data_IF_306793885766
#
_entry.id   IF_306793885766
#
_cell.length_a   1.000
_cell.length_b   1.000
_cell.length_c   1.000
_cell.angle_alpha   90.00
_cell.angle_beta   90.00
_cell.angle_gamma   90.00
#
_symmetry.space_group_name_H-M   'P 1'
#
loop_
_entity.id
_entity.type
_entity.pdbx_description
1 polymer ?
#
# COMPACT_ATOMS: atom_id res chain seq x y z
N UNK A 1 -1.90 -76.40 -66.31
CA UNK A 1 -2.60 -77.72 -65.65
C UNK A 1 -2.50 -77.66 -63.72
N UNK A 2 -3.71 -78.38 -63.69
CA UNK A 2 -4.03 -78.46 -62.59
C UNK A 2 -4.01 -77.39 -60.95
N UNK A 3 -5.10 -77.50 -60.09
CA UNK A 3 -6.20 -77.52 -59.88
C UNK A 3 -6.65 -76.68 -58.60
N UNK A 4 -7.69 -75.99 -58.28
CA UNK A 4 -8.59 -76.03 -56.92
C UNK A 4 -7.97 -76.66 -55.58
N UNK A 5 -8.40 -75.87 -55.20
CA UNK A 5 -9.40 -76.14 -53.77
C UNK A 5 -9.53 -74.93 -52.77
N UNK A 6 -11.42 -74.69 -52.80
CA UNK A 6 -11.64 -73.52 -51.52
C UNK A 6 -11.72 -74.49 -50.57
N UNK A 7 -11.52 -73.76 -49.73
CA UNK A 7 -11.98 -73.84 -48.22
C UNK A 7 -12.48 -72.28 -47.78
N UNK A 8 -13.91 -71.96 -47.31
CA UNK A 8 -14.30 -71.18 -46.58
C UNK A 8 -14.22 -71.57 -45.05
N UNK A 9 -13.91 -70.81 -44.68
CA UNK A 9 -14.05 -70.43 -42.79
C UNK A 9 -14.12 -68.96 -42.69
N UNK A 10 -15.89 -68.56 -42.23
CA UNK A 10 -16.01 -67.39 -41.45
C UNK A 10 -15.63 -67.73 -40.13
N UNK A 11 -15.31 -66.67 -39.38
CA UNK A 11 -15.15 -67.06 -38.46
C UNK A 11 -15.04 -65.05 -37.59
N UNK A 12 -16.36 -65.10 -36.40
CA UNK A 12 -16.56 -63.65 -36.04
C UNK A 12 -15.51 -63.31 -34.86
N UNK A 13 -14.60 -62.32 -35.46
CA UNK A 13 -14.29 -61.35 -34.72
C UNK A 13 -14.11 -60.42 -34.41
N UNK A 14 -14.44 -59.98 -32.68
CA UNK A 14 -14.90 -58.97 -32.53
C UNK A 14 -14.94 -57.37 -32.62
N UNK A 15 -15.73 -56.90 -32.96
CA UNK A 15 -15.93 -55.40 -33.38
C UNK A 15 -15.04 -54.31 -31.97
N UNK A 16 -13.39 -54.18 -32.20
CA UNK A 16 -12.89 -53.50 -31.00
C UNK A 16 -13.36 -51.73 -31.45
N UNK A 17 -14.45 -51.69 -30.38
CA UNK A 17 -14.98 -50.05 -29.89
C UNK A 17 -13.77 -49.15 -29.82
N UNK A 18 -13.11 -48.68 -30.23
CA UNK A 18 -12.26 -47.71 -29.52
C UNK A 18 -13.17 -45.99 -28.83
N UNK A 19 -13.42 -46.56 -27.73
CA UNK A 19 -14.39 -45.24 -27.22
C UNK A 19 -12.56 -44.09 -26.77
N UNK A 20 -12.82 -43.74 -27.55
CA UNK A 20 -11.98 -41.91 -27.17
C UNK A 20 -12.35 -41.18 -26.64
N UNK A 21 -12.45 -41.56 -25.21
CA UNK A 21 -12.49 -40.89 -23.91
C UNK A 21 -11.76 -39.41 -24.13
N UNK A 22 -12.75 -38.20 -25.15
CA UNK A 22 -12.17 -37.25 -24.43
C UNK A 22 -12.03 -36.41 -23.27
N UNK A 23 -10.89 -36.79 -22.55
CA UNK A 23 -10.77 -35.35 -21.15
C UNK A 23 -10.66 -34.82 -21.39
N UNK A 24 -12.43 -34.50 -21.82
CA UNK A 24 -12.22 -32.33 -21.30
C UNK A 24 -11.52 -31.81 -19.96
N UNK A 25 -10.52 -31.52 -20.35
CA UNK A 25 -9.58 -30.78 -19.61
C UNK A 25 -10.35 -29.63 -19.47
N UNK A 26 -11.49 -29.46 -18.26
CA UNK A 26 -11.89 -27.89 -18.02
C UNK A 26 -10.85 -27.43 -17.27
N UNK A 27 -10.32 -26.40 -18.17
CA UNK A 27 -9.24 -25.37 -17.64
C UNK A 27 -9.85 -24.76 -16.97
N UNK A 28 -10.54 -24.89 -15.87
CA UNK A 28 -11.40 -23.65 -14.66
C UNK A 28 -10.15 -22.45 -15.11
N UNK A 29 -10.31 -21.50 -15.57
CA UNK A 29 -9.74 -20.01 -15.41
C UNK A 29 -9.61 -20.07 -13.67
N UNK A 30 -8.24 -20.37 -13.27
CA UNK A 30 -7.96 -20.26 -12.10
C UNK A 30 -8.05 -18.85 -11.48
N UNK A 31 -9.05 -18.69 -10.65
CA UNK A 31 -9.10 -17.78 -10.17
C UNK A 31 -7.94 -16.62 -9.65
N UNK A 32 -7.59 -16.52 -10.03
CA UNK A 32 -6.11 -15.07 -9.73
C UNK A 32 -6.92 -15.13 -8.04
N UNK A 33 -6.57 -15.73 -7.05
CA UNK A 33 -6.79 -15.11 -5.72
C UNK A 33 -6.62 -14.04 -5.62
N UNK A 34 -7.79 -12.89 -5.60
CA UNK A 34 -7.61 -12.20 -5.37
C UNK A 34 -6.59 -11.71 -4.16
N UNK A 35 -5.42 -11.45 -3.96
CA UNK A 35 -4.32 -10.63 -3.39
C UNK A 35 -4.78 -9.84 -2.70
N UNK A 36 -5.15 -9.56 -1.11
CA UNK A 36 -5.21 -8.58 -0.41
C UNK A 36 -3.98 -7.80 -0.53
N UNK A 37 -4.10 -6.32 -1.30
CA UNK A 37 -2.62 -5.21 -1.36
C UNK A 37 -2.55 -4.65 -0.07
N UNK A 38 -1.31 -4.71 0.57
CA UNK A 38 -1.18 -3.89 2.13
C UNK A 38 -0.69 -2.92 1.58
N UNK A 39 -0.96 -1.42 1.26
CA UNK A 39 -0.20 0.00 1.08
C UNK A 39 -0.32 0.57 2.58
N UNK A 40 1.08 0.98 2.82
CA UNK A 40 0.90 1.93 3.80
C UNK A 40 1.64 3.42 3.19
N UNK A 41 0.94 4.44 3.80
CA UNK A 41 1.48 5.71 3.31
C UNK A 41 2.13 6.12 4.16
N UNK A 42 3.10 7.27 4.58
CA UNK A 42 4.10 7.95 4.88
C UNK A 42 3.68 9.30 5.31
N UNK A 43 3.27 10.11 6.43
CA UNK A 43 3.03 12.23 5.96
C UNK A 43 4.01 12.37 7.01
N UNK A 44 4.41 13.67 7.40
CA UNK A 44 5.41 13.77 8.51
C UNK A 44 4.41 14.90 9.60
N UNK A 45 3.25 15.05 8.82
CA UNK A 45 1.79 15.72 10.23
C UNK A 45 0.50 14.72 10.12
N UNK A 46 -0.52 14.86 10.77
CA UNK A 46 -1.56 14.32 10.81
C UNK A 46 -2.63 14.51 9.75
N UNK A 47 -2.64 15.00 8.60
CA UNK A 47 -3.33 15.02 7.56
C UNK A 47 -2.51 14.95 6.17
N UNK A 48 -1.42 15.04 6.16
CA UNK A 48 -0.12 15.32 4.82
C UNK A 48 -0.84 13.61 3.58
N UNK A 49 -1.14 12.58 4.61
CA UNK A 49 -1.57 11.66 4.09
C UNK A 49 -2.51 11.60 3.22
N UNK A 50 -3.58 12.20 4.23
CA UNK A 50 -4.46 12.37 3.45
C UNK A 50 -4.84 13.36 2.44
N UNK A 51 -3.95 14.26 2.67
CA UNK A 51 -3.96 15.11 1.11
C UNK A 51 -3.28 14.29 -0.42
N UNK A 52 -2.24 13.69 0.15
CA UNK A 52 -1.39 13.46 -0.68
C UNK A 52 -2.08 12.04 -1.38
N UNK A 53 -2.16 11.22 -0.26
CA UNK A 53 -2.73 9.41 -0.96
C UNK A 53 -3.69 9.28 -0.65
N UNK A 54 -5.29 10.52 -0.05
CA UNK A 54 -6.43 10.39 0.30
C UNK A 54 -7.21 9.30 -0.76
N UNK A 55 -7.43 9.68 -1.61
CA UNK A 55 -7.96 9.22 -2.94
C UNK A 55 -7.91 8.25 -3.76
N UNK A 56 -6.22 7.35 -3.34
CA UNK A 56 -6.12 5.92 -3.43
C UNK A 56 -6.19 5.55 -2.63
N UNK A 57 -6.49 5.85 -1.05
CA UNK A 57 -6.45 5.04 0.03
C UNK A 57 -7.82 4.54 -0.30
N UNK A 58 -8.98 5.75 -0.47
CA UNK A 58 -10.65 5.37 -0.51
C UNK A 58 -10.63 4.13 -1.46
N UNK A 59 -9.67 4.35 -2.78
CA UNK A 59 -10.51 3.11 -3.78
C UNK A 59 -9.96 2.03 -3.55
N UNK A 60 -8.42 1.84 -2.78
CA UNK A 60 -8.07 0.77 -2.53
C UNK A 60 -8.79 -0.12 -1.18
N UNK A 61 -9.13 0.59 -0.12
CA UNK A 61 -10.31 0.64 1.15
C UNK A 61 -11.42 -0.23 0.28
N UNK A 62 -12.16 0.02 -0.88
CA UNK A 62 -13.19 0.16 -1.36
C UNK A 62 -13.07 -1.15 -2.10
N UNK A 63 -11.87 -1.96 -2.79
CA UNK A 63 -11.43 -2.96 -3.24
C UNK A 63 -11.42 -4.04 -2.10
N UNK A 64 -11.24 -3.43 -1.06
CA UNK A 64 -11.03 -4.39 0.31
C UNK A 64 -9.65 -4.87 0.36
N UNK A 65 -8.59 -4.29 -0.17
CA UNK A 65 -7.64 -3.72 0.39
C UNK A 65 -7.04 -3.37 1.50
N UNK A 66 -5.92 -3.52 2.19
CA UNK A 66 -5.40 -3.19 3.64
C UNK A 66 -4.39 -1.79 2.85
N UNK A 67 -4.91 -0.62 3.87
CA UNK A 67 -4.50 0.71 3.55
C UNK A 67 -4.30 1.18 5.51
N UNK A 68 -2.92 1.23 5.53
CA UNK A 68 -2.31 1.94 6.84
C UNK A 68 -1.59 3.70 6.67
N UNK A 69 -1.97 4.50 7.20
CA UNK A 69 -2.02 5.57 7.28
C UNK A 69 -0.53 5.96 7.77
N UNK A 70 0.41 6.64 8.54
CA UNK A 70 1.76 6.76 9.08
C UNK A 70 1.94 8.17 9.55
N UNK A 71 1.64 8.91 10.27
CA UNK A 71 2.29 10.43 10.34
C UNK A 71 3.18 10.21 11.69
N UNK A 72 4.53 10.63 11.13
CA UNK A 72 6.03 10.67 11.37
C UNK A 72 5.70 11.57 12.95
N UNK A 73 5.27 12.46 13.03
CA UNK A 73 5.14 13.35 13.83
C UNK A 73 3.78 13.77 14.83
N UNK A 74 3.53 14.02 16.03
CA UNK A 74 2.32 14.01 16.58
C UNK A 74 1.59 15.29 16.32
N UNK A 75 1.98 16.37 15.70
CA UNK A 75 1.45 17.69 15.19
C UNK A 75 1.46 18.61 16.35
N UNK A 76 1.93 18.48 17.28
CA UNK A 76 1.69 19.07 18.79
C UNK A 76 2.09 21.00 18.54
N UNK A 77 3.09 21.06 17.46
CA UNK A 77 2.96 22.35 17.43
C UNK A 77 2.32 23.66 15.75
N UNK A 78 1.26 22.39 14.99
CA UNK A 78 0.88 23.10 13.75
C UNK A 78 -0.67 23.30 13.94
N UNK A 79 -0.60 24.51 15.28
CA UNK A 79 -1.49 25.38 15.26
C UNK A 79 -1.47 26.82 15.41
N UNK A 80 -2.62 27.46 15.26
CA UNK A 80 -2.15 28.89 15.63
C UNK A 80 -2.13 29.64 17.06
N UNK A 81 -3.32 28.59 18.11
CA UNK A 81 -3.21 29.20 19.44
C UNK A 81 -3.15 27.88 20.20
N UNK A 82 -3.23 26.73 19.64
CA UNK A 82 -3.14 25.85 20.31
C UNK A 82 -1.46 24.93 20.05
N UNK A 83 -1.24 23.83 21.19
CA UNK A 83 -0.20 23.65 21.36
C UNK A 83 0.53 22.15 22.26
N UNK A 84 1.53 21.60 22.09
CA UNK A 84 1.62 20.41 22.85
C UNK A 84 0.92 19.08 23.03
N UNK A 85 0.84 18.51 24.57
CA UNK A 85 -0.08 17.14 24.49
C UNK A 85 -1.57 17.63 24.14
N UNK A 86 -2.19 18.52 24.48
CA UNK A 86 -3.40 18.76 24.03
C UNK A 86 -3.76 18.78 22.48
N UNK A 87 -2.81 19.49 21.90
CA UNK A 87 -3.00 19.65 20.38
C UNK A 87 -2.34 18.27 19.70
N UNK A 88 -1.80 17.34 19.72
CA UNK A 88 -1.57 16.31 19.83
C UNK A 88 -2.06 15.03 19.92
N UNK A 89 -2.95 15.06 21.01
CA UNK A 89 -3.40 14.52 21.46
C UNK A 89 -5.35 14.67 20.30
N UNK A 90 -5.39 15.70 20.22
CA UNK A 90 -6.40 16.41 19.32
C UNK A 90 -6.50 15.97 18.18
N UNK A 91 -5.36 16.04 17.72
CA UNK A 91 -4.68 16.20 15.94
C UNK A 91 -4.95 14.27 15.94
N UNK A 92 -4.45 13.09 16.90
CA UNK A 92 -4.01 11.99 16.30
C UNK A 92 -5.78 11.33 16.27
N UNK A 93 -6.99 11.97 17.18
CA UNK A 93 -8.03 11.89 16.96
C UNK A 93 -9.20 12.20 15.85
N UNK A 94 -8.41 13.35 15.57
CA UNK A 94 -8.71 13.98 14.34
C UNK A 94 -8.68 12.70 12.87
N UNK A 95 -7.15 12.62 12.97
CA UNK A 95 -6.31 11.66 12.29
C UNK A 95 -7.17 10.05 11.99
N UNK A 96 -7.42 9.77 13.59
CA UNK A 96 -8.20 8.37 13.50
C UNK A 96 -9.56 8.66 12.60
N UNK A 97 -10.13 9.39 13.07
CA UNK A 97 -11.66 9.80 12.66
C UNK A 97 -11.42 9.81 11.11
N UNK A 98 -10.44 10.17 10.38
CA UNK A 98 -10.07 10.71 9.20
C UNK A 98 -10.05 9.27 8.58
N UNK A 99 -9.29 8.03 8.85
CA UNK A 99 -9.06 6.75 8.80
C UNK A 99 -10.89 6.13 8.86
N UNK A 100 -11.23 6.15 10.04
CA UNK A 100 -12.17 5.49 10.31
C UNK A 100 -13.61 5.82 9.22
N UNK A 101 -13.80 6.76 8.60
CA UNK A 101 -14.58 7.39 7.73
C UNK A 101 -14.65 6.84 6.00
N UNK A 102 -12.99 6.72 5.90
CA UNK A 102 -13.10 5.51 4.58
C UNK A 102 -12.34 4.32 5.01
N UNK A 103 -12.46 3.51 6.32
CA UNK A 103 -12.39 2.08 6.47
C UNK A 103 -10.38 2.04 6.64
N UNK A 104 -9.61 2.60 6.68
CA UNK A 104 -7.86 2.47 7.09
C UNK A 104 -8.01 2.68 7.96
N UNK A 105 -6.55 1.85 8.45
CA UNK A 105 -5.75 2.68 9.60
C UNK A 105 -4.95 3.46 9.63
N UNK A 106 -4.72 4.60 10.55
CA UNK A 106 -4.59 5.76 10.75
C UNK A 106 -3.36 5.21 12.23
N UNK A 107 -2.15 5.56 12.00
CA UNK A 107 -1.08 5.68 13.35
C UNK A 107 -0.45 7.09 13.30
N UNK A 108 -0.41 7.62 14.60
CA UNK A 108 0.72 8.86 14.55
C UNK A 108 1.43 8.30 15.71
N UNK A 109 2.73 8.70 15.49
CA UNK A 109 3.81 8.54 16.07
C UNK A 109 4.43 9.64 16.91
N UNK A 110 5.00 9.71 18.24
CA UNK A 110 5.39 10.87 19.00
C UNK A 110 6.39 11.24 18.70
N UNK A 111 6.97 11.67 17.62
CA UNK A 111 8.14 12.61 17.53
C UNK A 111 7.13 14.32 17.38
N UNK A 112 8.05 14.90 17.89
CA UNK A 112 7.45 16.67 18.18
C UNK A 112 7.61 16.99 16.70
N UNK A 113 6.34 18.09 16.04
CA UNK A 113 6.51 18.64 15.20
C UNK A 113 7.30 19.80 15.47
N UNK A 114 7.80 19.57 13.94
CA UNK A 114 8.99 20.87 13.27
C UNK A 114 9.86 20.36 14.10
N UNK A 115 10.21 19.26 14.72
CA UNK A 115 11.65 18.42 14.98
C UNK A 115 12.17 17.34 14.53
N UNK A 116 11.29 17.06 13.92
CA UNK A 116 11.83 15.91 13.02
C UNK A 116 13.15 15.46 12.23
N UNK A 117 13.42 14.67 12.94
CA UNK A 117 15.49 14.31 12.28
C UNK A 117 15.63 13.05 11.73
N UNK A 118 16.24 13.06 10.70
CA UNK A 118 16.47 11.54 10.02
C UNK A 118 17.47 10.83 11.30
N UNK A 119 17.19 10.56 12.51
CA UNK A 119 17.75 9.51 13.27
C UNK A 119 17.80 8.25 13.11
N UNK A 120 18.74 7.11 13.78
CA UNK A 120 18.62 5.88 13.49
C UNK A 120 17.31 5.29 14.34
N UNK A 121 16.73 5.74 15.35
CA UNK A 121 15.68 5.71 16.27
C UNK A 121 14.61 5.73 15.16
N UNK A 122 14.57 7.02 14.55
CA UNK A 122 13.35 7.53 13.68
C UNK A 122 13.00 6.15 12.77
N UNK A 123 14.26 5.84 12.02
CA UNK A 123 14.58 5.07 10.86
C UNK A 123 13.91 4.16 11.01
N UNK A 124 14.30 3.45 12.37
CA UNK A 124 13.86 2.22 12.76
C UNK A 124 12.54 2.05 12.91
N UNK A 125 11.94 3.06 13.47
CA UNK A 125 10.39 3.08 14.18
C UNK A 125 9.45 2.75 12.29
N UNK A 126 10.38 3.92 10.98
CA UNK A 126 9.84 3.72 9.84
C UNK A 126 10.09 2.26 9.27
N UNK A 127 10.97 1.29 9.57
CA UNK A 127 10.98 -0.30 9.35
C UNK A 127 10.56 -0.57 10.03
N UNK A 128 10.18 -0.66 11.11
CA UNK A 128 8.81 -1.53 12.17
C UNK A 128 7.93 -1.44 11.17
N UNK A 129 7.06 -0.09 10.90
CA UNK A 129 5.71 -0.15 10.54
C UNK A 129 5.41 -0.54 9.20
N UNK A 130 6.78 -0.70 8.44
CA UNK A 130 6.79 -0.78 7.01
C UNK A 130 6.58 -2.96 7.05
N UNK A 131 7.65 -3.30 7.94
CA UNK A 131 7.40 -4.94 8.22
C UNK A 131 6.32 -5.08 9.09
N UNK A 132 5.64 -4.63 10.18
CA UNK A 132 4.29 -5.30 10.88
C UNK A 132 3.49 -5.02 10.01
N UNK A 133 3.41 -3.81 9.18
CA UNK A 133 2.14 -4.01 8.18
C UNK A 133 2.41 -5.12 7.03
N UNK A 134 3.53 -5.36 6.95
CA UNK A 134 3.68 -6.48 5.77
C UNK A 134 3.46 -5.28 3.98
N UNK A 135 3.78 -4.33 4.21
CA UNK A 135 3.28 -3.65 2.84
C UNK A 135 3.84 -4.07 1.21
N UNK A 136 3.33 -4.15 0.77
CA UNK A 136 3.39 -4.39 -0.64
C UNK A 136 3.71 -3.47 -1.67
N UNK A 137 2.86 -2.09 -1.13
CA UNK A 137 3.36 -0.53 -1.38
C UNK A 137 3.86 0.12 -0.47
N UNK A 138 4.90 1.20 -0.46
CA UNK A 138 5.39 2.15 0.26
C UNK A 138 5.18 3.69 -0.30
N UNK A 139 4.16 4.67 0.47
CA UNK A 139 4.04 5.40 -0.24
C UNK A 139 4.49 7.00 0.76
N UNK A 140 5.61 7.61 0.34
CA UNK A 140 6.09 8.90 1.18
C UNK A 140 5.85 10.28 -0.12
N UNK A 141 6.66 11.42 0.77
CA UNK A 141 6.67 12.70 0.20
C UNK A 141 7.93 12.51 -0.33
N UNK A 142 8.63 13.34 -1.31
CA UNK A 142 10.12 13.73 -1.68
C UNK A 142 10.83 13.83 -0.64
N UNK A 143 12.12 13.49 -1.09
CA UNK A 143 13.19 14.45 0.18
C UNK A 143 13.40 15.37 -0.82
N UNK A 144 12.15 15.93 -1.17
CA UNK A 144 12.63 17.62 -1.54
C UNK A 144 11.47 18.10 -1.06
N UNK A 145 10.94 19.20 -0.28
CA UNK A 145 9.85 20.04 0.16
C UNK A 145 10.68 21.14 1.05
N UNK A 146 9.39 22.22 1.53
CA UNK A 146 9.92 23.55 1.64
C UNK A 146 10.29 23.35 3.13
N UNK A 147 9.36 22.09 3.90
CA UNK A 147 9.20 21.69 4.96
C UNK A 147 10.40 20.66 5.69
N UNK A 148 11.05 21.35 7.10
CA UNK A 148 11.96 19.98 7.17
C UNK A 148 11.46 18.81 7.56
N UNK A 149 10.20 18.52 8.03
CA UNK A 149 9.74 17.56 8.60
C UNK A 149 9.13 16.44 7.27
N UNK A 150 8.22 16.84 6.09
CA UNK A 150 8.34 16.58 4.89
C UNK A 150 9.63 15.93 4.37
N UNK A 151 10.74 16.78 4.33
CA UNK A 151 11.89 16.40 3.83
C UNK A 151 12.14 15.16 4.35
N UNK A 152 12.24 15.11 5.50
CA UNK A 152 13.06 13.67 6.37
C UNK A 152 12.30 13.02 6.75
N UNK A 153 10.94 13.22 6.43
CA UNK A 153 9.72 11.92 6.09
C UNK A 153 10.37 11.06 5.10
N UNK A 154 10.36 11.79 4.30
CA UNK A 154 11.18 11.32 2.65
C UNK A 154 12.49 10.70 2.62
N UNK A 155 13.06 11.24 3.25
CA UNK A 155 15.01 10.44 3.91
C UNK A 155 14.74 9.45 4.88
N UNK A 156 13.93 9.15 5.47
CA UNK A 156 13.68 8.15 6.30
C UNK A 156 12.94 6.93 6.02
N UNK A 157 12.43 7.30 4.59
CA UNK A 157 11.41 5.97 3.89
C UNK A 157 11.93 5.67 2.91
N UNK A 158 13.17 6.15 2.31
CA UNK A 158 14.09 6.53 1.17
C UNK A 158 15.30 5.43 1.84
N UNK A 159 15.78 6.14 3.13
CA UNK A 159 16.41 5.03 3.87
C UNK A 159 16.03 3.77 4.31
N UNK A 160 14.97 3.60 4.57
CA UNK A 160 14.17 2.33 4.75
C UNK A 160 14.16 1.45 3.96
N UNK A 161 13.95 1.76 2.62
CA UNK A 161 13.64 0.99 1.99
C UNK A 161 14.24 -0.15 1.30
N UNK A 162 15.69 -0.68 1.58
CA UNK A 162 16.37 -1.37 1.52
C UNK A 162 16.39 -1.97 2.64
N UNK A 163 16.43 -1.34 3.84
CA UNK A 163 16.44 -1.71 5.22
C UNK A 163 15.24 -2.70 5.62
N UNK A 164 14.29 -2.90 5.09
CA UNK A 164 13.04 -3.78 5.46
C UNK A 164 13.12 -4.77 4.99
N UNK A 165 13.72 -5.28 4.26
CA UNK A 165 14.67 -7.05 4.22
C UNK A 165 16.19 -7.58 4.96
N UNK A 166 16.59 -6.57 5.54
CA UNK A 166 17.66 -6.82 6.05
C UNK A 166 17.50 -7.44 7.52
N UNK A 167 17.57 -8.84 7.89
CA UNK A 167 17.25 -9.32 8.77
C UNK A 167 18.32 -8.95 10.22
N UNK A 168 19.63 -8.35 9.70
CA UNK A 168 19.94 -8.64 11.11
C UNK A 168 20.07 -7.17 11.53
N UNK A 169 18.81 -5.97 10.85
CA UNK A 169 18.67 -4.48 11.55
C UNK A 169 17.39 -4.87 12.39
N UNK A 170 16.51 -3.94 13.23
CA UNK A 170 15.57 -4.14 13.68
C UNK A 170 14.63 -5.36 14.09
N UNK A 171 15.83 -5.97 14.79
CA UNK A 171 15.81 -7.72 14.93
C UNK A 171 14.20 -7.95 15.62
N UNK A 172 13.88 -7.00 16.44
CA UNK A 172 12.82 -7.04 17.18
C UNK A 172 11.17 -7.18 16.48
N UNK A 173 11.68 -7.06 14.95
CA UNK A 173 10.68 -7.38 13.80
C UNK A 173 10.82 -8.36 12.52
N UNK A 174 10.29 -9.56 12.05
CA UNK A 174 10.65 -9.95 11.46
C UNK A 174 10.88 -8.93 9.67
N UNK A 175 12.04 -9.28 9.09
CA UNK A 175 12.66 -9.13 7.62
C UNK A 175 11.18 -9.37 6.52
N UNK A 176 11.28 -7.89 5.35
CA UNK A 176 9.91 -8.29 4.34
C UNK A 176 10.67 -9.65 3.65
N UNK A 177 10.26 -10.48 3.09
CA UNK A 177 10.39 -11.19 2.29
C UNK A 177 10.89 -10.98 0.69
N UNK A 178 10.01 -9.98 0.34
CA UNK A 178 10.66 -9.31 -0.57
C UNK A 178 10.29 -7.86 -0.61
N UNK A 179 11.12 -6.88 -1.29
CA UNK A 179 10.82 -5.59 -1.15
C UNK A 179 9.68 -5.07 -1.71
N UNK A 180 9.14 -4.27 -0.93
CA UNK A 180 7.83 -3.56 -1.69
C UNK A 180 8.17 -2.50 -2.59
N UNK A 181 6.84 -2.15 -3.49
CA UNK A 181 7.77 -1.32 -4.59
C UNK A 181 6.82 0.23 -3.33
N UNK A 182 8.21 0.99 -3.94
CA UNK A 182 8.33 2.33 -3.06
C UNK A 182 7.99 3.53 -4.07
N UNK A 183 6.84 4.68 -3.68
CA UNK A 183 6.17 5.30 -4.92
C UNK A 183 6.25 6.50 -3.64
N UNK A 184 6.03 7.85 -4.35
CA UNK A 184 6.13 9.11 -4.08
C UNK A 184 4.85 10.08 -4.19
N UNK A 185 4.10 10.98 -3.11
CA UNK A 185 3.03 11.42 -3.56
C UNK A 185 3.75 12.54 -4.64
N UNK A 186 2.63 13.18 -4.95
CA UNK A 186 2.71 14.22 -6.02
C UNK A 186 3.41 15.64 -5.44
N UNK A 187 4.08 16.24 -5.58
CA UNK A 187 4.06 17.45 -4.91
C UNK A 187 4.30 19.07 -6.08
N UNK A 188 4.15 20.07 -5.70
CA UNK A 188 4.47 21.19 -6.77
C UNK A 188 5.85 21.75 -6.82
N UNK A 189 7.04 21.05 -6.19
CA UNK A 189 8.31 21.56 -6.30
C UNK A 189 8.71 21.93 -7.63
N UNK A 190 9.54 22.61 -8.07
CA UNK A 190 10.07 22.51 -9.27
C UNK A 190 11.53 22.48 -9.43
N UNK A 191 12.06 22.71 -8.07
CA UNK A 191 13.92 22.27 -7.37
C UNK A 191 13.95 21.07 -6.93
N UNK A 192 15.07 20.22 -7.04
CA UNK A 192 16.13 20.52 -7.93
C UNK A 192 15.14 19.93 -9.64
N UNK A 193 14.08 18.68 -9.19
CA UNK A 193 13.58 18.35 -10.58
C UNK A 193 11.99 19.01 -9.95
N UNK A 194 11.24 19.12 -11.44
CA UNK A 194 9.73 19.37 -10.99
C UNK A 194 9.13 17.74 -10.72
N UNK A 195 7.73 17.35 -9.79
CA UNK A 195 7.68 15.98 -10.11
C UNK A 195 6.94 15.95 -11.49
N UNK A 196 7.08 14.07 -11.75
CA UNK A 196 7.16 13.73 -12.89
C UNK A 196 5.90 12.61 -12.33
N UNK A 197 4.34 12.95 -13.15
CA UNK A 197 3.93 11.39 -13.02
C UNK A 197 4.19 10.53 -13.42
N UNK A 198 4.74 9.35 -12.81
CA UNK A 198 4.88 7.70 -13.67
C UNK A 198 3.53 6.90 -13.69
N UNK A 199 2.77 7.45 -12.50
CA UNK A 199 1.24 6.70 -12.36
C UNK A 199 0.24 7.26 -11.98
N UNK A 200 -1.10 7.66 -12.84
CA UNK A 200 -1.89 8.32 -12.63
C UNK A 200 -3.19 7.73 -12.23
N UNK A 201 -3.46 7.99 -11.09
CA UNK A 201 -5.25 7.02 -10.58
C UNK A 201 -6.02 8.04 -10.57
N UNK A 202 -7.50 8.52 -11.33
CA UNK A 202 -8.54 8.96 -11.18
C UNK A 202 -9.38 8.95 -10.01
N UNK A 203 -9.51 9.52 -9.15
CA UNK A 203 -10.13 9.46 -7.90
C UNK A 203 -11.76 10.02 -7.94
N UNK A 204 -12.24 9.99 -9.09
CA UNK A 204 -14.21 10.99 -9.17
C UNK A 204 -14.31 9.91 -8.92
N UNK A 205 -15.06 8.99 -8.62
CA UNK A 205 -15.47 7.70 -7.85
C UNK A 205 -15.77 7.51 -6.35
N UNK A 206 -14.28 8.04 -5.91
CA UNK A 206 -13.89 8.54 -4.36
C UNK A 206 -13.98 9.84 -3.86
N UNK A 207 -13.89 11.02 -4.44
CA UNK A 207 -13.60 11.88 -4.27
C UNK A 207 -14.54 12.53 -3.04
N UNK A 208 -15.71 12.35 -3.15
CA UNK A 208 -16.66 12.94 -1.59
C UNK A 208 -15.92 12.11 -0.63
N UNK A 209 -15.63 10.63 -0.49
CA UNK A 209 -14.67 9.98 0.42
C UNK A 209 -13.59 10.93 0.92
N UNK A 210 -12.94 11.06 0.20
CA UNK A 210 -11.42 12.12 0.07
C UNK A 210 -11.95 13.51 0.58
N UNK A 211 -13.21 14.17 0.43
CA UNK A 211 -13.21 15.16 1.36
C UNK A 211 -13.74 15.06 2.46
N UNK A 212 -14.67 13.59 2.88
CA UNK A 212 -15.23 13.29 3.82
C UNK A 212 -14.01 13.07 4.98
N UNK A 213 -12.71 12.41 4.36
CA UNK A 213 -11.64 12.10 5.35
C UNK A 213 -10.79 13.22 5.75
N UNK A 214 -10.55 14.36 4.97
CA UNK A 214 -10.08 15.72 5.09
C UNK A 214 -10.75 16.37 6.60
N UNK A 215 -12.21 16.28 5.92
CA UNK A 215 -13.21 17.52 6.80
C UNK A 215 -13.36 16.66 8.57
N UNK A 216 -12.48 15.67 8.86
CA UNK A 216 -12.19 15.05 10.22
C UNK A 216 -11.31 15.96 10.73
N UNK A 217 -10.04 16.81 10.04
CA UNK A 217 -9.38 17.38 10.88
C UNK A 217 -9.15 18.78 10.53
N UNK A 218 -10.61 19.14 11.66
CA UNK A 218 -11.02 20.48 12.04
C UNK A 218 -10.37 21.52 12.45
N UNK A 219 -9.03 20.91 13.42
CA UNK A 219 -7.87 22.06 13.94
C UNK A 219 -6.87 22.24 12.56
N UNK A 220 -7.38 22.07 11.76
CA UNK A 220 -6.16 22.39 10.27
C UNK A 220 -6.95 22.67 9.49
N UNK A 221 -7.85 22.81 8.90
CA UNK A 221 -9.03 23.28 7.85
C UNK A 221 -10.07 24.32 7.95
N UNK A 222 -10.19 23.98 9.33
CA UNK A 222 -11.60 25.15 9.74
C UNK A 222 -11.23 26.16 11.12
N UNK A 223 -9.87 26.01 11.34
CA UNK A 223 -9.77 26.91 12.58
C UNK A 223 -8.30 27.88 12.68
#
# INVERSE_FOLDING_TARGET
MRRRLCAHFADHGPRLACVLAAALLSVLPGRAQDQTVRVIAFGAHPDDCDLGAGGLAAKYAAQGHKVKFVSLTNGDAGHQSQHGEELAKRRRAEAQEAGRRIGIEYEVLDNHDGKLLPTLEVREQVIREIRQWKADIVIAPRPNDYHPDHRYTGVLVQDASYMVIVPNLVTDTPPLKRNPVFLYYSDRFTRPQPFRPDIIVSIDDVFDKKVSMLDAHVSQFYE
#
